data_IF_758744800488
#
_entry.id   IF_758744800488
#
_cell.length_a   1.000
_cell.length_b   1.000
_cell.length_c   1.000
_cell.angle_alpha   90.00
_cell.angle_beta   90.00
_cell.angle_gamma   90.00
#
_symmetry.space_group_name_H-M   'P 1'
#
loop_
_entity.id
_entity.type
_entity.pdbx_description
1 polymer ?
#
# COMPACT_ATOMS: atom_id res chain seq x y z
N UNK A 1 -0.42 -4.97 18.62
CA UNK A 1 1.21 -5.37 17.63
C UNK A 1 2.23 -4.77 17.86
N UNK A 2 2.02 -3.47 17.70
CA UNK A 2 3.44 -2.70 17.48
C UNK A 2 4.63 -3.45 18.79
N UNK A 3 3.92 -3.10 20.10
CA UNK A 3 4.73 -3.30 20.92
C UNK A 3 5.31 -5.10 21.05
N UNK A 4 4.75 -6.07 20.89
CA UNK A 4 5.07 -7.10 20.58
C UNK A 4 5.62 -7.27 19.79
N UNK A 5 5.38 -6.88 18.53
CA UNK A 5 7.01 -6.71 17.65
C UNK A 5 8.13 -6.20 18.11
N UNK A 6 8.09 -5.15 18.44
CA UNK A 6 9.10 -4.93 19.23
C UNK A 6 9.89 -5.15 20.22
N UNK A 7 9.61 -6.40 21.07
CA UNK A 7 9.36 -6.95 22.07
C UNK A 7 10.15 -8.23 21.27
N UNK A 8 9.50 -8.97 20.27
CA UNK A 8 10.16 -9.92 19.58
C UNK A 8 11.91 -9.91 18.88
N UNK A 9 11.75 -8.39 17.86
CA UNK A 9 12.89 -8.61 17.37
C UNK A 9 14.19 -8.17 18.65
N UNK A 10 13.50 -7.40 19.49
CA UNK A 10 14.82 -7.14 20.66
C UNK A 10 14.82 -8.24 21.74
N UNK A 11 14.19 -9.41 21.70
CA UNK A 11 14.39 -10.58 22.44
C UNK A 11 15.40 -11.47 21.12
N UNK A 12 15.13 -11.61 19.98
CA UNK A 12 15.81 -12.32 18.95
C UNK A 12 17.13 -11.67 19.13
N UNK A 13 17.34 -10.06 18.96
CA UNK A 13 18.68 -9.43 18.32
C UNK A 13 19.72 -10.04 19.78
N UNK A 14 18.98 -9.68 21.48
CA UNK A 14 19.70 -9.63 22.46
C UNK A 14 20.21 -10.83 23.12
N UNK A 15 19.39 -11.91 22.50
CA UNK A 15 19.84 -12.96 22.53
C UNK A 15 21.05 -13.89 21.67
N UNK A 16 22.12 -13.07 20.78
CA UNK A 16 23.79 -13.58 20.64
C UNK A 16 24.45 -12.38 20.93
N UNK A 17 23.82 -10.90 22.01
CA UNK A 17 24.57 -9.74 22.08
C UNK A 17 24.81 -8.87 20.52
N UNK A 18 24.09 -9.03 19.61
CA UNK A 18 23.52 -7.87 18.37
C UNK A 18 23.62 -6.75 18.66
N UNK A 19 23.46 -6.49 19.65
CA UNK A 19 23.53 -5.00 20.37
C UNK A 19 21.97 -4.19 19.97
N UNK A 20 21.60 -3.43 20.49
CA UNK A 20 20.71 -2.28 20.53
C UNK A 20 20.66 -1.44 19.97
N UNK A 21 19.10 -1.63 19.52
CA UNK A 21 17.99 -0.96 18.49
C UNK A 21 17.40 0.45 19.09
N UNK A 22 17.68 1.50 18.51
CA UNK A 22 17.35 2.62 19.38
C UNK A 22 15.22 2.75 18.73
N UNK A 23 14.77 3.26 19.88
CA UNK A 23 13.31 3.04 19.62
C UNK A 23 12.84 4.14 17.87
N UNK A 24 13.84 4.87 17.79
CA UNK A 24 13.45 5.60 15.97
C UNK A 24 14.14 4.46 14.88
N UNK A 25 15.36 3.88 15.28
CA UNK A 25 15.83 2.87 13.88
C UNK A 25 14.91 1.87 13.89
N UNK A 26 14.31 1.55 15.12
CA UNK A 26 12.86 0.90 15.27
C UNK A 26 11.48 0.99 14.20
N UNK A 27 11.47 2.37 14.41
CA UNK A 27 10.25 3.24 13.89
C UNK A 27 10.37 3.27 12.50
N UNK A 28 11.83 3.52 11.79
CA UNK A 28 12.35 3.65 10.36
C UNK A 28 11.87 2.10 9.78
N UNK A 29 12.70 1.33 10.11
CA UNK A 29 12.50 -0.21 9.76
C UNK A 29 11.15 -0.35 10.11
N UNK A 30 10.09 -0.38 10.74
CA UNK A 30 8.83 -0.90 11.03
C UNK A 30 8.21 -0.15 9.87
N UNK A 31 8.31 1.05 9.61
CA UNK A 31 8.21 1.56 8.48
C UNK A 31 8.00 0.81 7.27
N UNK A 32 9.62 0.67 6.70
CA UNK A 32 9.86 -0.09 5.88
C UNK A 32 9.27 -1.64 5.32
N UNK A 33 9.30 -2.07 6.63
CA UNK A 33 8.89 -3.58 6.87
C UNK A 33 7.13 -3.37 6.15
N UNK A 34 6.46 -2.52 6.82
CA UNK A 34 5.02 -2.26 7.04
C UNK A 34 5.19 -2.01 5.05
N UNK A 35 5.21 -1.20 4.67
CA UNK A 35 5.01 -0.84 3.13
C UNK A 35 5.66 -1.62 2.08
N UNK A 36 6.62 -2.41 2.34
CA UNK A 36 6.98 -3.94 1.69
C UNK A 36 5.85 -5.07 1.37
N UNK A 37 5.54 -5.12 2.68
CA UNK A 37 4.50 -6.26 2.98
C UNK A 37 3.23 -5.66 2.11
N UNK A 38 2.66 -4.20 2.47
CA UNK A 38 2.07 -3.73 1.83
C UNK A 38 2.08 -3.95 0.29
N UNK A 39 3.22 -3.66 -0.12
CA UNK A 39 3.49 -3.69 -2.00
C UNK A 39 3.37 -5.25 -2.28
N UNK A 40 3.84 -5.88 -1.21
CA UNK A 40 3.66 -8.03 -1.65
C UNK A 40 2.07 -7.98 -2.05
N UNK A 41 1.42 -7.88 -1.33
CA UNK A 41 0.14 -7.81 -1.59
C UNK A 41 -0.37 -7.49 -3.28
N UNK A 42 -0.29 -6.26 -3.60
CA UNK A 42 -0.48 -5.96 -4.73
C UNK A 42 0.43 -7.06 -6.00
N UNK A 43 1.98 -7.51 -5.70
CA UNK A 43 2.19 -8.34 -6.60
C UNK A 43 1.73 -9.45 -6.92
N UNK A 44 1.37 -9.82 -5.45
CA UNK A 44 0.87 -11.39 -5.17
C UNK A 44 -0.34 -11.69 -5.86
N UNK A 45 -1.46 -10.45 -5.96
CA UNK A 45 -2.54 -10.50 -6.73
C UNK A 45 -2.34 -10.18 -8.24
N UNK A 46 -0.95 -9.44 -8.33
CA UNK A 46 -1.01 -9.41 -10.12
C UNK A 46 -0.74 -11.13 -10.26
N UNK A 47 0.10 -11.56 -9.74
CA UNK A 47 1.07 -12.90 -10.18
C UNK A 47 -0.45 -13.99 -9.84
N UNK A 48 -1.14 -13.69 -8.88
CA UNK A 48 -2.66 -14.93 -8.95
C UNK A 48 -3.60 -14.55 -9.97
N UNK A 49 -3.55 -13.49 -10.58
CA UNK A 49 -4.40 -12.75 -11.55
C UNK A 49 -3.95 -13.38 -13.06
N UNK A 50 -2.34 -13.21 -13.24
CA UNK A 50 -1.50 -14.04 -14.49
C UNK A 50 -1.53 -15.40 -14.69
N UNK A 51 -1.74 -15.97 -13.21
CA UNK A 51 -1.13 -17.56 -13.17
C UNK A 51 -3.12 -17.60 -13.82
N UNK A 52 -4.13 -17.00 -13.25
CA UNK A 52 -5.69 -17.63 -13.44
C UNK A 52 -5.59 -17.30 -15.44
N UNK A 53 -5.17 -16.33 -16.06
CA UNK A 53 -5.32 -16.24 -17.14
C UNK A 53 -3.95 -16.56 -17.66
N UNK A 54 -3.27 -17.17 -17.57
CA UNK A 54 -2.37 -18.01 -18.72
C UNK A 54 -2.54 -19.57 -18.19
N UNK A 55 -2.65 -19.79 -16.66
CA UNK A 55 -3.20 -21.16 -16.59
C UNK A 55 -3.96 -22.14 -16.83
N UNK A 56 -5.06 -21.42 -17.40
CA UNK A 56 -6.03 -21.79 -18.49
C UNK A 56 -5.37 -22.82 -19.78
N UNK A 57 -4.53 -22.22 -20.36
CA UNK A 57 -3.31 -22.85 -21.26
C UNK A 57 -2.80 -24.09 -21.34
N UNK A 58 -2.14 -24.24 -19.43
CA UNK A 58 -1.66 -25.28 -19.22
C UNK A 58 -2.33 -26.35 -18.59
N UNK A 59 -3.57 -25.79 -18.52
CA UNK A 59 -4.30 -26.89 -17.50
C UNK A 59 -4.21 -28.42 -18.05
N UNK A 60 -4.01 -28.81 -19.47
CA UNK A 60 -4.13 -29.94 -19.63
C UNK A 60 -3.44 -30.74 -19.07
N UNK A 61 -2.29 -30.68 -18.09
CA UNK A 61 -1.47 -30.87 -17.19
C UNK A 61 -1.25 -31.17 -15.81
N UNK A 62 -2.16 -30.41 -15.01
CA UNK A 62 -2.40 -30.37 -13.70
C UNK A 62 -3.67 -30.35 -13.05
N UNK A 63 -3.98 -31.52 -12.35
CA UNK A 63 -5.39 -31.23 -11.67
C UNK A 63 -5.18 -30.24 -10.45
N UNK A 64 -4.88 -29.31 -10.63
CA UNK A 64 -5.09 -28.15 -9.84
C UNK A 64 -6.81 -27.72 -9.81
N UNK A 65 -7.67 -27.98 -8.71
CA UNK A 65 -8.79 -27.77 -8.68
C UNK A 65 -8.89 -26.17 -8.39
N UNK A 66 -9.35 -25.60 -9.62
CA UNK A 66 -9.94 -24.14 -10.05
C UNK A 66 -10.05 -23.02 -8.55
N UNK A 67 -10.95 -24.61 -7.51
CA UNK A 67 -11.49 -23.77 -6.48
C UNK A 67 -10.10 -23.05 -5.64
N UNK A 68 -9.05 -23.29 -5.29
CA UNK A 68 -8.14 -23.36 -4.37
C UNK A 68 -7.57 -21.57 -4.84
N UNK A 69 -7.03 -21.75 -6.49
CA UNK A 69 -6.49 -20.05 -6.78
C UNK A 69 -7.92 -19.12 -6.58
N UNK A 70 -9.37 -19.43 -6.48
CA UNK A 70 -9.91 -18.53 -6.09
C UNK A 70 -10.81 -18.07 -4.95
N UNK A 71 -10.03 -19.04 -4.12
CA UNK A 71 -10.35 -18.52 -2.25
C UNK A 71 -8.94 -17.60 -2.17
N UNK A 72 -7.64 -17.60 -2.50
CA UNK A 72 -6.19 -17.14 -2.60
C UNK A 72 -6.66 -15.75 -2.79
N UNK A 73 -7.10 -15.39 -4.08
CA UNK A 73 -7.04 -14.40 -4.61
C UNK A 73 -8.22 -13.62 -3.81
N UNK A 74 -9.46 -14.01 -3.63
CA UNK A 74 -10.50 -13.66 -2.71
C UNK A 74 -9.86 -13.05 -1.00
N UNK A 75 -8.78 -13.85 -0.70
CA UNK A 75 -8.62 -13.64 0.64
C UNK A 75 -7.25 -11.97 0.73
N UNK A 76 -6.66 -12.16 -0.81
CA UNK A 76 -5.86 -11.37 -1.08
C UNK A 76 -6.69 -9.87 -1.34
N UNK A 77 -7.80 -9.90 -1.98
CA UNK A 77 -8.57 -9.03 -2.56
C UNK A 77 -9.29 -8.04 -1.23
N UNK A 78 -9.87 -9.12 -0.41
CA UNK A 78 -10.20 -8.89 0.61
C UNK A 78 -9.07 -7.99 2.02
N UNK A 79 -8.20 -8.32 2.02
CA UNK A 79 -6.98 -7.61 2.76
C UNK A 79 -6.35 -6.26 1.68
N UNK A 80 -6.81 -6.42 0.35
CA UNK A 80 -6.44 -4.74 -0.36
C UNK A 80 -7.63 -4.04 -0.09
N UNK A 81 -8.93 -4.82 -0.20
CA UNK A 81 -10.10 -3.97 0.06
C UNK A 81 -9.98 -2.97 1.35
N UNK A 82 -8.80 -3.45 2.82
CA UNK A 82 -9.05 -3.11 4.13
C UNK A 82 -8.55 -1.99 3.89
N UNK A 83 -7.79 -1.39 2.82
CA UNK A 83 -7.02 -0.04 2.53
C UNK A 83 -7.66 0.83 1.59
N UNK A 84 -9.04 -0.03 0.90
CA UNK A 84 -9.86 0.62 -0.26
C UNK A 84 -10.65 1.78 1.02
N UNK A 85 -10.92 3.07 -0.13
CA UNK A 85 -11.42 4.36 1.19
C UNK A 85 -12.19 5.50 -0.31
N UNK A 86 -13.08 5.77 0.48
CA UNK A 86 -14.17 6.82 -0.57
C UNK A 86 -13.82 8.25 -0.17
N UNK A 87 -13.13 9.25 -0.72
CA UNK A 87 -12.67 10.54 -0.32
C UNK A 87 -13.49 11.24 -0.90
N UNK A 88 -14.16 12.84 -0.69
CA UNK A 88 -14.87 14.11 -1.66
C UNK A 88 -13.50 14.42 -1.61
N UNK A 89 -13.26 14.92 -3.04
CA UNK A 89 -12.30 15.77 -3.54
C UNK A 89 -12.47 17.28 -3.29
N UNK A 90 -11.65 17.95 -2.99
CA UNK A 90 -11.64 19.57 -3.14
C UNK A 90 -11.24 19.64 -4.57
N UNK A 91 -12.52 20.88 -4.71
CA UNK A 91 -11.91 21.57 -5.88
C UNK A 91 -11.10 22.90 -5.92
N UNK A 92 -10.09 22.88 -6.58
CA UNK A 92 -9.14 23.92 -6.16
C UNK A 92 -8.95 24.95 -7.70
N UNK A 93 -9.91 25.49 -8.07
CA UNK A 93 -10.08 27.19 -9.39
C UNK A 93 -10.77 25.76 -10.61
N UNK A 94 -9.70 25.01 -11.10
CA UNK A 94 -9.52 24.43 -12.24
C UNK A 94 -9.45 23.22 -11.92
N UNK A 95 -9.32 22.28 -10.99
CA UNK A 95 -8.81 20.72 -10.78
C UNK A 95 -8.98 20.51 -9.42
N UNK A 96 -9.73 19.07 -9.19
CA UNK A 96 -9.96 18.46 -8.26
C UNK A 96 -8.75 18.46 -7.45
N UNK A 97 -8.50 18.35 -5.93
CA UNK A 97 -6.79 17.66 -5.38
C UNK A 97 -7.15 16.12 -5.05
N UNK A 98 -6.77 15.45 -5.32
CA UNK A 98 -5.95 14.18 -4.26
C UNK A 98 -5.48 14.30 -3.40
N UNK A 99 -6.37 13.11 -2.66
CA UNK A 99 -5.93 13.26 -1.09
C UNK A 99 -4.15 12.63 -1.02
N UNK A 100 -3.20 13.32 -0.02
CA UNK A 100 -2.10 13.02 0.01
C UNK A 100 -1.87 11.20 0.01
N UNK A 101 -2.38 10.76 0.94
CA UNK A 101 -2.64 9.33 1.23
C UNK A 101 -2.74 8.46 0.14
N UNK A 102 -3.33 9.13 -1.14
CA UNK A 102 -3.98 8.08 -1.82
C UNK A 102 -2.65 7.40 -2.92
N UNK A 103 -2.63 6.12 -3.22
CA UNK A 103 -1.56 5.08 -3.22
C UNK A 103 -1.96 4.78 -4.84
N UNK A 104 -3.17 4.17 -5.11
CA UNK A 104 -4.09 3.77 -6.27
C UNK A 104 -4.78 4.48 -6.70
N UNK A 105 -5.42 5.16 -7.50
CA UNK A 105 -6.53 5.77 -7.93
C UNK A 105 -7.78 4.34 -8.77
N UNK A 106 -8.81 4.25 -7.88
CA UNK A 106 -10.01 3.28 -8.61
C UNK A 106 -10.75 3.69 -9.53
N UNK A 107 -11.58 4.66 -9.06
CA UNK A 107 -12.37 5.24 -9.79
C UNK A 107 -12.62 6.99 -9.26
N UNK A 108 -13.18 7.73 -9.81
CA UNK A 108 -13.43 8.63 -9.59
C UNK A 108 -15.22 8.71 -9.73
N UNK A 109 -15.95 9.30 -8.60
CA UNK A 109 -17.36 9.46 -8.90
C UNK A 109 -17.72 11.05 -9.02
N UNK A 110 -18.96 10.95 -10.00
CA UNK A 110 -20.00 12.27 -9.37
C UNK A 110 -21.24 11.98 -9.28
N UNK A 111 -21.56 12.81 -8.44
CA UNK A 111 -22.91 11.93 -8.03
C UNK A 111 -23.40 11.27 -7.99
N UNK A 112 -22.28 9.68 -7.37
CA UNK A 112 -22.55 8.61 -7.32
C UNK A 112 -22.33 8.25 -8.49
N UNK A 113 -21.84 8.48 -9.80
CA UNK A 113 -21.76 7.72 -10.88
C UNK A 113 -20.27 7.62 -11.51
N UNK A 114 -19.95 6.48 -11.97
CA UNK A 114 -18.55 6.54 -12.11
C UNK A 114 -18.09 7.42 -13.31
N UNK A 115 -17.14 8.28 -13.65
CA UNK A 115 -16.87 9.45 -14.85
C UNK A 115 -15.39 8.21 -15.31
N UNK A 116 -15.38 8.41 -16.61
CA UNK A 116 -14.59 7.72 -17.92
C UNK A 116 -12.98 8.31 -17.16
N UNK A 117 -12.11 7.39 -17.27
CA UNK A 117 -10.96 8.30 -17.51
C UNK A 117 -10.35 8.49 -18.78
N UNK A 118 -9.57 9.56 -19.17
CA UNK A 118 -9.31 9.58 -20.54
C UNK A 118 -8.04 10.12 -20.69
N UNK A 119 -7.23 10.18 -21.57
CA UNK A 119 -6.11 10.74 -21.94
C UNK A 119 -5.75 12.54 -21.99
N UNK A 120 -4.80 13.27 -21.69
CA UNK A 120 -4.54 14.29 -22.01
C UNK A 120 -4.95 14.65 -23.37
N UNK A 121 -3.95 13.71 -24.10
CA UNK A 121 -4.16 14.02 -25.71
C UNK A 121 -5.66 13.54 -26.21
N UNK A 122 -6.32 12.49 -25.67
CA UNK A 122 -7.82 11.92 -25.70
C UNK A 122 -8.44 13.46 -25.80
N UNK A 123 -8.81 13.84 -24.47
CA UNK A 123 -9.46 15.02 -23.72
C UNK A 123 -9.84 16.33 -24.74
N UNK A 124 -8.11 16.17 -25.29
CA UNK A 124 -8.03 17.83 -26.25
C UNK A 124 -8.71 17.36 -27.71
N UNK A 125 -9.37 16.36 -28.27
CA UNK A 125 -9.37 15.85 -29.72
C UNK A 125 -10.77 15.45 -29.23
N UNK A 126 -11.26 15.36 -28.32
CA UNK A 126 -12.67 15.48 -27.46
C UNK A 126 -13.18 16.91 -27.54
N UNK A 127 -13.02 17.65 -27.16
CA UNK A 127 -13.82 18.70 -26.44
C UNK A 127 -13.25 19.90 -27.70
N UNK A 128 -12.32 19.29 -28.55
CA UNK A 128 -12.46 20.08 -30.40
C UNK A 128 -13.62 19.74 -31.15
N UNK A 129 -14.82 19.12 -30.45
CA UNK A 129 -15.79 19.15 -31.13
C UNK A 129 -17.16 18.51 -30.38
N UNK A 130 -18.14 19.60 -30.84
CA UNK A 130 -19.39 19.80 -30.28
C UNK A 130 -20.09 18.37 -29.98
N UNK A 131 -19.65 17.53 -31.09
CA UNK A 131 -20.36 16.78 -31.02
C UNK A 131 -19.69 15.03 -30.23
N UNK A 132 -18.61 15.56 -30.20
CA UNK A 132 -17.92 14.01 -28.44
C UNK A 132 -17.20 14.83 -26.95
N UNK A 133 -17.67 16.34 -27.31
CA UNK A 133 -17.35 16.92 -26.02
C UNK A 133 -17.88 16.37 -24.71
N UNK A 134 -17.22 16.08 -23.64
CA UNK A 134 -17.72 15.66 -22.62
C UNK A 134 -18.73 16.40 -22.32
N UNK A 135 -19.86 15.59 -21.75
CA UNK A 135 -21.06 16.42 -20.92
C UNK A 135 -21.42 16.40 -19.54
N UNK A 136 -22.43 17.08 -19.10
CA UNK A 136 -22.89 16.64 -17.42
C UNK A 136 -23.43 14.97 -17.41
N UNK A 137 -24.16 14.88 -18.86
CA UNK A 137 -24.33 13.03 -18.81
C UNK A 137 -23.55 12.24 -19.05
N UNK A 138 -22.23 12.52 -19.77
CA UNK A 138 -21.29 11.87 -19.59
C UNK A 138 -19.96 12.74 -19.51
N UNK A 139 -19.48 12.93 -18.27
CA UNK A 139 -18.40 13.59 -18.10
C UNK A 139 -17.28 12.46 -18.15
N UNK A 140 -16.04 13.03 -18.33
CA UNK A 140 -14.75 12.37 -17.96
C UNK A 140 -13.45 13.28 -17.34
N UNK A 141 -12.61 12.56 -17.05
CA UNK A 141 -11.80 13.03 -16.24
C UNK A 141 -10.14 12.95 -16.75
N UNK A 142 -9.22 13.82 -16.02
CA UNK A 142 -7.47 13.10 -16.34
C UNK A 142 -6.88 13.64 -15.43
N UNK A 143 -6.32 12.59 -15.44
CA UNK A 143 -4.97 12.97 -14.20
C UNK A 143 -4.06 13.65 -14.87
N UNK A 144 -3.44 14.33 -13.68
CA UNK A 144 -2.10 15.36 -14.22
C UNK A 144 -1.55 15.63 -13.05
N UNK A 145 -0.22 15.64 -12.79
CA UNK A 145 0.60 15.81 -11.82
C UNK A 145 1.01 17.81 -11.65
N UNK A 146 1.16 17.81 -10.38
CA UNK A 146 1.38 19.52 -10.33
C UNK A 146 2.10 19.59 -9.14
N UNK A 147 3.10 20.59 -9.31
CA UNK A 147 4.88 20.96 -8.21
C UNK A 147 5.85 19.83 -9.08
N UNK A 148 6.79 20.65 -8.27
CA UNK A 148 8.11 20.76 -9.08
C UNK A 148 8.89 19.95 -7.70
N UNK A 149 10.05 18.96 -7.86
CA UNK A 149 10.63 18.24 -6.54
C UNK A 149 9.87 17.56 -5.54
N UNK A 150 10.01 17.39 -4.41
CA UNK A 150 9.27 16.59 -3.60
C UNK A 150 7.86 16.78 -2.84
N UNK A 151 7.62 18.31 -3.51
CA UNK A 151 5.64 18.48 -3.68
C UNK A 151 4.97 18.38 -4.83
N UNK A 152 5.59 17.28 -5.58
CA UNK A 152 4.44 16.78 -6.65
C UNK A 152 3.41 16.39 -5.89
N UNK A 153 1.98 16.50 -6.37
CA UNK A 153 0.95 16.58 -6.09
C UNK A 153 0.01 15.69 -7.40
N UNK A 154 -0.84 14.40 -7.25
CA UNK A 154 -1.96 14.37 -8.46
C UNK A 154 -2.56 15.31 -8.02
N UNK A 155 -3.31 15.40 -9.41
CA UNK A 155 -4.64 16.25 -9.75
C UNK A 155 -5.68 15.56 -10.40
N UNK A 156 -7.23 15.33 -10.15
CA UNK A 156 -7.78 15.52 -11.21
C UNK A 156 -8.92 16.52 -11.74
N UNK A 157 -8.87 16.42 -13.27
CA UNK A 157 -9.27 17.43 -13.95
C UNK A 157 -10.56 16.93 -14.74
N UNK A 158 -11.93 17.60 -14.43
CA UNK A 158 -12.89 16.97 -14.50
C UNK A 158 -13.95 17.74 -15.76
N UNK A 159 -14.12 17.02 -16.51
CA UNK A 159 -14.56 17.95 -17.96
C UNK A 159 -16.24 17.25 -18.14
N UNK A 160 -17.09 18.17 -18.54
CA UNK A 160 -16.75 19.74 -19.02
C UNK A 160 -16.55 20.32 -17.13
N UNK A 161 -16.04 21.34 -17.73
CA UNK A 161 -15.59 22.72 -16.38
C UNK A 161 -16.58 23.15 -15.26
N UNK A 162 -17.85 22.99 -16.33
CA UNK A 162 -19.30 23.31 -15.32
C UNK A 162 -19.64 22.33 -13.76
N UNK A 163 -18.51 21.40 -13.41
CA UNK A 163 -18.63 20.17 -12.46
C UNK A 163 -17.55 21.06 -11.40
N UNK A 164 -17.59 21.50 -10.78
CA UNK A 164 -16.95 21.96 -9.62
C UNK A 164 -17.39 21.22 -8.07
N UNK A 165 -18.34 20.40 -7.88
CA UNK A 165 -18.38 19.78 -6.93
C UNK A 165 -19.06 18.60 -7.11
N UNK A 166 -19.45 17.74 -5.80
CA UNK A 166 -19.98 15.85 -5.78
C UNK A 166 -18.98 15.67 -6.35
N UNK A 167 -17.32 15.54 -6.58
CA UNK A 167 -17.02 14.67 -7.31
C UNK A 167 -16.02 13.95 -6.05
N UNK A 168 -16.27 12.38 -6.20
CA UNK A 168 -15.67 11.74 -5.19
C UNK A 168 -14.52 10.37 -5.83
N UNK A 169 -13.26 10.38 -4.86
CA UNK A 169 -12.66 9.38 -5.69
C UNK A 169 -12.57 7.84 -4.48
N UNK A 170 -12.70 6.77 -5.09
CA UNK A 170 -12.28 6.05 -4.74
C UNK A 170 -11.06 5.17 -4.67
N UNK A 171 -10.22 4.90 -4.09
CA UNK A 171 -8.36 4.74 -4.33
C UNK A 171 -8.25 3.99 -2.63
N UNK A 172 -7.07 3.40 -3.26
CA UNK A 172 -6.42 2.52 -2.07
C UNK A 172 -5.37 3.22 -1.28
N UNK A 173 -5.32 3.85 0.08
CA UNK A 173 -4.31 4.03 0.73
C UNK A 173 -3.36 3.45 1.28
N UNK A 174 -2.28 4.74 1.13
CA UNK A 174 -1.26 3.96 2.06
C UNK A 174 -1.06 3.78 3.23
N UNK A 175 -1.05 2.78 3.96
CA UNK A 175 -1.38 2.90 5.27
C UNK A 175 -0.53 4.23 6.13
N UNK A 176 -1.13 3.65 7.38
CA UNK A 176 -0.38 4.65 8.27
C UNK A 176 0.94 4.45 8.96
N UNK A 177 1.68 5.78 8.59
CA UNK A 177 3.16 5.24 9.44
C UNK A 177 3.07 4.54 11.17
N UNK A 178 3.67 3.47 10.94
CA UNK A 178 3.53 2.89 12.43
C UNK A 178 4.68 3.67 13.08
N UNK A 179 4.38 3.94 14.31
CA UNK A 179 5.08 4.29 15.35
C UNK A 179 5.36 3.52 17.29
N UNK A 180 5.91 3.56 17.66
CA UNK A 180 5.84 2.78 18.93
C UNK A 180 6.44 4.15 19.83
N UNK A 181 5.86 4.91 20.40
CA UNK A 181 5.78 5.85 21.43
C UNK A 181 6.54 5.45 22.34
N UNK A 182 7.05 6.26 23.13
CA UNK A 182 8.00 6.08 24.50
C UNK A 182 8.00 7.39 25.31
N UNK A 183 7.97 6.48 26.42
CA UNK A 183 8.69 8.15 26.94
C UNK A 183 10.20 7.68 27.97
N UNK A 184 10.44 8.75 28.43
CA UNK A 184 12.13 8.65 28.31
C UNK A 184 11.94 8.91 30.14
N UNK A 185 12.53 7.70 31.08
CA UNK A 185 12.32 7.83 32.23
C UNK A 185 14.09 9.00 32.72
N UNK A 186 14.09 8.96 34.01
CA UNK A 186 15.05 9.86 34.56
C UNK A 186 16.72 9.10 34.45
N UNK A 187 16.35 7.81 34.04
CA UNK A 187 18.09 6.72 33.53
C UNK A 187 17.90 6.50 32.16
N UNK A 188 17.27 7.38 31.37
CA UNK A 188 17.19 7.13 30.24
C UNK A 188 17.22 6.20 28.95
N UNK A 189 16.20 5.32 29.69
CA UNK A 189 15.21 3.65 29.55
C UNK A 189 13.84 4.15 28.86
N UNK A 190 13.63 3.73 27.57
CA UNK A 190 12.03 4.29 27.32
C UNK A 190 11.14 3.06 27.33
N UNK A 191 10.15 4.00 27.73
CA UNK A 191 9.15 2.78 28.31
C UNK A 191 8.35 2.99 27.49
N UNK A 192 7.48 2.47 26.95
CA UNK A 192 6.50 1.87 26.11
C UNK A 192 4.92 3.03 26.60
N UNK A 193 4.44 3.74 25.39
CA UNK A 193 3.28 4.98 25.86
C UNK A 193 2.59 4.44 24.70
N UNK A 194 1.59 3.74 25.04
CA UNK A 194 0.19 3.34 24.37
C UNK A 194 -0.30 4.82 23.35
N UNK A 195 -0.51 5.52 24.17
CA UNK A 195 -1.47 6.90 24.05
C UNK A 195 -0.71 7.70 23.06
N UNK A 196 0.84 7.63 22.61
CA UNK A 196 1.21 7.95 21.91
C UNK A 196 2.06 7.31 20.54
N UNK A 197 1.17 5.97 20.76
CA UNK A 197 1.89 4.85 19.39
C UNK A 197 0.52 4.76 18.33
N UNK A 198 1.15 4.48 17.46
CA UNK A 198 0.21 4.14 16.46
C UNK A 198 0.90 2.85 15.86
N UNK A 199 -0.46 2.13 15.61
CA UNK A 199 0.25 0.34 15.20
C UNK A 199 0.40 -0.12 13.72
N UNK A 200 -0.08 -1.03 13.75
CA UNK A 200 0.44 -1.63 12.47
C UNK A 200 -0.95 -1.47 11.69
N UNK A 201 -1.50 -1.18 10.53
CA UNK A 201 -2.23 -1.76 9.68
C UNK A 201 -2.66 -2.90 8.77
N UNK A 202 -2.14 -3.93 9.73
CA UNK A 202 -1.76 -4.88 9.06
C UNK A 202 -2.35 -6.47 9.88
N UNK A 203 -2.70 -7.69 8.99
CA UNK A 203 -3.44 -8.83 9.87
C UNK A 203 -2.39 -9.16 10.66
N UNK A 204 -3.14 -9.77 12.06
CA UNK A 204 -1.57 -10.21 12.60
C UNK A 204 -1.63 -11.67 12.42
N UNK A 205 -1.86 -12.35 10.87
CA UNK A 205 -1.07 -13.55 10.28
C UNK A 205 0.48 -12.81 9.89
N UNK A 206 0.56 -11.56 9.28
CA UNK A 206 1.44 -11.20 9.41
C UNK A 206 2.36 -10.97 9.97
N UNK A 207 2.31 -11.09 11.21
CA UNK A 207 3.35 -10.40 12.41
C UNK A 207 4.83 -11.37 12.26
N UNK A 208 4.94 -12.53 11.99
CA UNK A 208 6.09 -13.05 11.31
C UNK A 208 6.80 -12.60 10.83
N UNK A 209 6.32 -12.07 9.31
CA UNK A 209 7.18 -11.36 8.28
C UNK A 209 7.77 -10.07 8.70
N UNK A 210 6.66 -9.22 9.38
CA UNK A 210 7.14 -8.21 10.15
C UNK A 210 8.12 -8.23 10.74
N UNK A 211 8.53 -8.72 11.78
CA UNK A 211 9.35 -9.65 12.47
C UNK A 211 10.99 -9.69 11.65
N UNK A 212 10.83 -10.65 10.41
CA UNK A 212 11.69 -11.25 9.54
C UNK A 212 12.35 -9.75 9.38
N UNK A 213 11.55 -9.01 8.56
CA UNK A 213 11.80 -7.52 7.67
C UNK A 213 12.56 -6.87 8.96
N UNK A 214 11.78 -6.58 9.91
CA UNK A 214 12.69 -5.52 10.42
C UNK A 214 13.85 -5.91 10.90
N UNK A 215 13.95 -7.59 10.90
CA UNK A 215 15.29 -7.92 11.47
C UNK A 215 16.28 -7.90 10.36
N UNK A 216 16.02 -7.78 8.78
CA UNK A 216 16.79 -8.06 8.35
C UNK A 216 17.12 -6.60 8.13
N UNK A 217 16.56 -5.24 8.14
CA UNK A 217 17.07 -3.84 7.56
C UNK A 217 17.57 -3.79 9.21
N UNK A 218 17.50 -4.48 10.29
CA UNK A 218 18.67 -4.41 11.51
C UNK A 218 19.59 -4.98 11.47
N UNK A 219 19.80 -6.49 10.91
CA UNK A 219 20.82 -6.79 10.68
C UNK A 219 21.97 -6.30 9.46
N UNK A 220 20.87 -5.81 7.93
CA UNK A 220 22.55 -4.87 7.27
C UNK A 220 22.69 -3.67 8.19
N UNK A 221 21.92 -3.15 8.55
CA UNK A 221 22.49 -1.74 9.77
C UNK A 221 23.40 -2.37 10.33
N UNK A 222 23.40 -3.28 11.38
CA UNK A 222 24.65 -3.73 12.07
C UNK A 222 25.32 -4.19 11.48
N UNK A 223 25.53 -4.83 10.09
CA UNK A 223 26.19 -5.72 9.21
C UNK A 223 26.82 -7.09 9.89
N UNK A 224 25.71 -7.31 10.19
CA UNK A 224 25.60 -9.09 10.72
C UNK A 224 24.94 -9.71 9.75
N UNK A 225 26.27 -10.60 8.93
CA UNK A 225 25.55 -11.20 7.68
C UNK A 225 25.14 -12.51 8.47
N UNK A 226 24.87 -12.74 9.47
CA UNK A 226 24.18 -14.05 9.70
C UNK A 226 22.88 -13.60 10.08
N UNK A 227 22.18 -12.74 10.45
CA UNK A 227 20.58 -12.37 10.68
C UNK A 227 19.74 -11.91 9.45
N UNK A 228 21.06 -11.24 8.39
CA UNK A 228 20.26 -10.65 7.28
C UNK A 228 20.51 -12.35 6.42
N UNK A 229 21.41 -13.53 6.68
CA UNK A 229 21.06 -14.87 5.95
C UNK A 229 19.44 -15.42 6.13
N UNK A 230 19.58 -15.10 7.90
CA UNK A 230 18.41 -16.34 8.31
C UNK A 230 17.11 -15.52 7.95
N UNK A 231 16.64 -14.11 8.07
CA UNK A 231 15.41 -13.21 7.61
C UNK A 231 15.43 -13.67 5.93
N UNK A 232 16.57 -13.47 5.43
CA UNK A 232 16.48 -13.38 3.79
C UNK A 232 16.07 -14.74 2.97
N UNK A 233 16.56 -16.03 3.83
CA UNK A 233 15.89 -17.41 4.00
C UNK A 233 14.54 -17.88 3.86
N UNK A 234 13.91 -17.22 5.30
CA UNK A 234 12.58 -17.23 5.44
C UNK A 234 11.82 -16.79 4.32
N UNK A 235 12.41 -15.29 4.18
CA UNK A 235 11.38 -14.64 3.12
C UNK A 235 11.39 -15.50 1.34
N UNK A 236 12.92 -15.77 1.46
CA UNK A 236 12.82 -16.77 0.09
C UNK A 236 12.02 -18.03 0.07
N UNK A 237 12.25 -19.06 1.40
CA UNK A 237 10.88 -19.88 1.45
C UNK A 237 9.59 -19.83 1.57
N UNK A 238 8.72 -18.59 2.16
CA UNK A 238 7.63 -17.82 2.28
C UNK A 238 7.14 -17.63 0.72
N UNK A 239 8.20 -17.11 0.18
CA UNK A 239 7.84 -16.72 -1.59
C UNK A 239 7.55 -18.18 -2.27
N UNK A 240 8.43 -19.11 -1.70
CA UNK A 240 8.39 -20.41 -2.37
C UNK A 240 6.75 -21.02 -2.29
N UNK A 241 6.35 -21.19 -0.73
CA UNK A 241 5.41 -21.14 -0.57
C UNK A 241 4.34 -21.08 -0.85
N UNK A 242 3.95 -19.80 -1.28
CA UNK A 242 2.85 -19.28 -2.03
C UNK A 242 3.24 -19.20 -3.39
N UNK A 243 3.93 -19.72 -3.71
CA UNK A 243 3.90 -20.44 -5.34
C UNK A 243 3.94 -21.62 -5.82
N UNK A 244 4.10 -22.60 -4.76
CA UNK A 244 3.56 -24.05 -5.08
C UNK A 244 2.34 -24.20 -4.83
#
# INVERSE_FOLDING_TARGET
MINEVRTAVLAILNKNNYGYITPNDFNLYARMAQMDIFEDYFQTYNDQVYRQNYGNLSAAKTKISGEGYANLRQITEEVIDTFSTTSNLLHNGATFSVPADCYIMMNVLWNGKVIDRVSLSKVNQLVASNLTAPSTLFPAYVMSGTGTGSAIAQRVTVYPSSITSGVSAQYIRIPTTPNWGYVSLANSEPVYNPGASTDFELPESDFSDLVARILQYAGISIREAEVVQVAAAKEAADFQKDRG
#
